data_IF_132998107192
#
_entry.id   IF_132998107192
#
_cell.length_a   1.000
_cell.length_b   1.000
_cell.length_c   1.000
_cell.angle_alpha   90.00
_cell.angle_beta   90.00
_cell.angle_gamma   90.00
#
_symmetry.space_group_name_H-M   'P 1'
#
loop_
_entity.id
_entity.type
_entity.pdbx_description
1 polymer ?
#
# COMPACT_ATOMS: atom_id res chain seq x y z
N UNK A 1 -11.03 -17.97 13.19
CA UNK A 1 -9.83 -17.83 12.55
C UNK A 1 -10.15 -17.26 11.54
N UNK A 2 -11.08 -17.90 10.21
CA UNK A 2 -10.89 -17.42 8.96
C UNK A 2 -11.49 -16.23 8.66
N UNK A 3 -12.10 -15.18 9.36
CA UNK A 3 -12.93 -14.07 9.51
C UNK A 3 -11.92 -13.21 9.28
N UNK A 4 -10.98 -13.27 10.33
CA UNK A 4 -9.64 -12.25 10.23
C UNK A 4 -8.85 -12.44 9.59
N UNK A 5 -8.66 -13.67 9.06
CA UNK A 5 -7.90 -13.79 7.65
C UNK A 5 -8.22 -13.41 6.28
N UNK A 6 -9.17 -13.29 6.13
CA UNK A 6 -10.24 -13.04 5.17
C UNK A 6 -10.33 -11.00 5.19
N UNK A 7 -10.41 -10.42 6.32
CA UNK A 7 -10.16 -9.30 6.60
C UNK A 7 -8.96 -9.00 6.04
N UNK A 8 -7.29 -9.45 6.76
CA UNK A 8 -6.27 -8.83 6.49
C UNK A 8 -5.60 -9.13 4.86
N UNK A 9 -6.10 -9.93 4.59
CA UNK A 9 -6.30 -10.32 3.02
C UNK A 9 -6.83 -8.91 2.39
N UNK A 10 -8.02 -8.58 2.94
CA UNK A 10 -8.56 -7.59 1.90
C UNK A 10 -8.08 -6.15 2.06
N UNK A 11 -7.68 -5.85 3.61
CA UNK A 11 -7.04 -4.64 3.81
C UNK A 11 -5.55 -4.79 3.07
N UNK A 12 -5.03 -5.64 2.99
CA UNK A 12 -3.45 -5.79 1.95
C UNK A 12 -3.85 -5.63 0.49
N UNK A 13 -4.95 -5.74 0.19
CA UNK A 13 -5.15 -5.52 -1.61
C UNK A 13 -5.33 -4.01 -1.58
N UNK A 14 -6.53 -3.57 -0.63
CA UNK A 14 -6.51 -2.30 -0.56
C UNK A 14 -5.50 -1.54 -0.31
N UNK A 15 -4.84 -1.56 0.17
CA UNK A 15 -3.33 -1.68 0.49
C UNK A 15 -2.05 -1.01 -1.09
N UNK A 16 -2.64 -1.92 -1.38
CA UNK A 16 -1.67 -2.12 -2.99
C UNK A 16 -2.97 -1.70 -3.71
N UNK A 17 -4.11 -1.62 -3.88
CA UNK A 17 -4.55 -0.93 -4.83
C UNK A 17 -4.34 0.90 -4.91
N UNK A 18 -4.44 1.34 -3.17
CA UNK A 18 -3.79 2.36 -3.10
C UNK A 18 -2.24 3.09 -3.44
N UNK A 19 -1.90 1.75 -2.99
CA UNK A 19 -0.45 2.32 -3.59
C UNK A 19 -0.12 2.97 -5.51
N UNK A 20 -0.89 1.89 -5.91
CA UNK A 20 -1.15 1.84 -7.72
C UNK A 20 -1.74 3.08 -8.24
N UNK A 21 -2.96 3.46 -7.83
CA UNK A 21 -3.60 5.26 -7.96
C UNK A 21 -2.35 6.24 -7.60
N UNK A 22 -1.90 5.84 -6.47
CA UNK A 22 -0.39 6.90 -6.01
C UNK A 22 0.63 7.31 -7.48
N UNK A 23 0.95 5.94 -7.55
CA UNK A 23 1.90 5.65 -8.57
C UNK A 23 1.45 6.13 -9.99
N UNK A 24 0.49 5.58 -10.19
CA UNK A 24 -0.20 6.31 -11.34
C UNK A 24 -0.41 8.08 -11.70
N UNK A 25 -0.80 8.67 -10.35
CA UNK A 25 -1.20 9.91 -10.29
C UNK A 25 0.52 10.56 -10.16
N UNK A 26 1.62 10.31 -9.49
CA UNK A 26 2.97 10.47 -9.23
C UNK A 26 3.69 10.67 -11.20
N UNK A 27 3.19 9.55 -12.15
CA UNK A 27 3.53 9.33 -13.17
C UNK A 27 2.72 10.89 -14.16
N UNK A 28 1.46 11.23 -13.47
CA UNK A 28 0.63 12.02 -14.64
C UNK A 28 1.03 13.52 -14.05
N UNK A 29 0.72 13.66 -12.86
CA UNK A 29 1.34 14.88 -12.05
C UNK A 29 2.10 14.83 -10.87
N UNK A 30 3.75 14.79 -11.33
CA UNK A 30 4.58 14.64 -10.25
C UNK A 30 4.21 15.99 -9.02
N UNK A 31 3.88 15.66 -7.42
CA UNK A 31 4.21 16.17 -6.89
C UNK A 31 5.10 15.40 -5.42
N UNK A 32 5.80 16.44 -4.60
CA UNK A 32 6.58 15.70 -4.22
C UNK A 32 5.91 15.61 -2.87
N UNK A 33 4.96 15.91 -2.33
CA UNK A 33 3.78 15.14 -1.71
C UNK A 33 3.60 13.60 -1.68
N UNK A 34 3.20 13.54 -3.27
CA UNK A 34 2.88 12.24 -3.38
C UNK A 34 4.16 11.25 -3.64
N UNK A 35 5.04 11.66 -4.19
CA UNK A 35 6.26 11.16 -3.95
C UNK A 35 6.64 10.36 -2.43
N UNK A 36 6.40 11.63 -1.63
CA UNK A 36 6.48 11.12 -0.21
C UNK A 36 5.63 10.42 0.18
N UNK A 37 4.49 9.86 -0.07
CA UNK A 37 3.05 9.21 0.67
C UNK A 37 3.87 8.21 -0.17
N UNK A 38 3.70 8.07 -1.49
CA UNK A 38 4.41 6.79 -1.97
C UNK A 38 5.23 5.91 -0.98
N UNK A 39 6.52 6.23 -0.70
CA UNK A 39 7.86 6.35 0.35
C UNK A 39 6.99 5.27 1.23
N UNK A 40 6.45 6.11 2.12
CA UNK A 40 5.76 5.80 3.48
C UNK A 40 4.68 4.42 3.21
N UNK A 41 3.95 4.57 2.34
CA UNK A 41 3.34 3.34 1.99
C UNK A 41 3.75 2.14 1.58
N UNK A 42 5.15 2.46 0.75
CA UNK A 42 5.67 1.20 0.26
C UNK A 42 6.58 0.79 1.62
N UNK A 43 6.87 1.49 2.34
CA UNK A 43 7.21 0.88 3.90
C UNK A 43 6.78 0.19 4.44
N UNK A 44 5.24 0.51 4.38
CA UNK A 44 4.48 0.03 4.80
C UNK A 44 4.31 -1.39 4.10
N UNK A 45 3.93 -1.53 3.57
CA UNK A 45 3.55 -2.61 2.18
C UNK A 45 4.93 -3.67 2.58
N UNK A 46 6.30 -3.35 2.80
CA UNK A 46 7.61 -4.32 2.62
C UNK A 46 7.54 -4.84 4.47
N UNK A 47 6.82 -3.75 5.25
CA UNK A 47 6.82 -4.54 6.63
C UNK A 47 5.64 -5.15 6.81
N UNK A 48 4.15 -5.22 6.07
CA UNK A 48 3.33 -5.70 6.54
C UNK A 48 3.46 -6.59 5.20
N UNK A 49 4.38 -7.37 4.85
CA UNK A 49 4.47 -8.03 3.52
C UNK A 49 5.69 -9.26 4.36
N UNK A 50 6.85 -8.76 4.75
CA UNK A 50 8.14 -9.23 5.50
C UNK A 50 7.93 -9.50 7.21
N UNK A 51 6.81 -9.03 7.88
CA UNK A 51 6.65 -9.27 9.20
C UNK A 51 5.87 -10.14 9.15
N UNK A 52 5.08 -10.65 8.29
CA UNK A 52 3.83 -11.18 8.34
C UNK A 52 3.92 -13.04 8.43
N UNK A 53 3.90 -13.61 9.73
CA UNK A 53 4.52 -15.19 9.25
C UNK A 53 3.54 -15.74 8.90
#
# INVERSE_FOLDING_TARGET
MGFFYALARFVKLLLAIAIFLLFLRAILWPSALDLFVLLILFIVFVTLFLGAP
#
